data_IF_237879666802
#
_entry.id   IF_237879666802
#
_cell.length_a   1.000
_cell.length_b   1.000
_cell.length_c   1.000
_cell.angle_alpha   90.00
_cell.angle_beta   90.00
_cell.angle_gamma   90.00
#
_symmetry.space_group_name_H-M   'P 1'
#
loop_
_entity.id
_entity.type
_entity.pdbx_description
1 polymer ?
#
# COMPACT_ATOMS: atom_id res chain seq x y z
N UNK A 1 1.31 -19.62 20.44
CA UNK A 1 0.55 -18.26 20.20
C UNK A 1 1.03 -18.09 18.86
N UNK A 2 -0.24 -18.21 17.96
CA UNK A 2 0.00 -17.80 16.52
C UNK A 2 -0.40 -16.19 15.79
N UNK A 3 0.49 -15.81 16.13
CA UNK A 3 0.61 -14.36 15.53
C UNK A 3 0.14 -14.01 14.10
N UNK A 4 -0.79 -14.17 13.44
CA UNK A 4 -1.56 -13.60 12.74
C UNK A 4 -1.52 -12.18 12.72
N UNK A 5 0.13 -11.86 11.99
CA UNK A 5 -0.22 -10.82 11.94
C UNK A 5 -0.31 -10.40 10.57
N UNK A 6 -1.13 -8.91 10.65
CA UNK A 6 -1.74 -8.28 9.55
C UNK A 6 -0.90 -7.73 8.71
N UNK A 7 -0.38 -8.69 8.34
CA UNK A 7 0.91 -8.47 7.74
C UNK A 7 0.46 -7.74 5.44
N UNK A 8 -0.39 -7.99 5.70
CA UNK A 8 -1.18 -7.79 4.48
C UNK A 8 -1.09 -6.28 4.30
N UNK A 9 -1.69 -5.66 5.51
CA UNK A 9 -2.07 -4.03 5.81
C UNK A 9 -0.49 -3.28 5.60
N UNK A 10 0.55 -3.87 6.19
CA UNK A 10 2.14 -3.47 5.88
C UNK A 10 2.44 -3.31 4.59
N UNK A 11 2.25 -4.34 3.77
CA UNK A 11 2.88 -4.54 2.54
C UNK A 11 1.91 -3.70 1.34
N UNK A 12 0.67 -3.55 1.77
CA UNK A 12 -0.09 -2.62 0.71
C UNK A 12 0.42 -1.17 0.77
N UNK A 13 0.73 -0.75 2.05
CA UNK A 13 1.35 0.56 2.35
C UNK A 13 3.07 0.10 1.61
N UNK A 14 3.59 -0.13 2.19
CA UNK A 14 5.56 -0.41 1.24
C UNK A 14 4.93 -0.57 -0.22
N UNK A 15 3.63 -1.20 -0.54
CA UNK A 15 3.21 -1.25 -2.59
C UNK A 15 3.31 0.18 -2.73
N UNK A 16 2.38 0.55 -2.38
CA UNK A 16 2.02 1.45 -2.25
C UNK A 16 2.80 2.63 -2.10
N UNK A 17 3.30 2.95 -1.41
CA UNK A 17 4.73 3.80 -1.43
C UNK A 17 5.68 4.14 -2.51
N UNK A 18 5.57 2.80 -2.87
CA UNK A 18 6.53 2.33 -4.20
C UNK A 18 6.47 2.38 -4.97
N UNK A 19 5.03 2.57 -5.59
CA UNK A 19 4.28 2.81 -6.48
C UNK A 19 4.25 4.15 -6.90
N UNK A 20 3.67 4.75 -5.71
CA UNK A 20 3.74 6.27 -6.32
C UNK A 20 4.46 7.10 -6.09
N UNK A 21 5.93 6.61 -5.38
CA UNK A 21 6.98 7.58 -5.53
C UNK A 21 7.67 6.82 -7.16
N UNK A 22 7.86 5.69 -7.62
CA UNK A 22 8.23 5.50 -9.21
C UNK A 22 7.26 6.55 -10.20
N UNK A 23 5.75 6.44 -9.83
CA UNK A 23 5.09 7.19 -10.38
C UNK A 23 5.58 8.79 -10.76
N UNK A 24 5.52 9.20 -9.26
CA UNK A 24 6.19 10.14 -8.89
C UNK A 24 7.31 11.09 -9.70
N UNK A 25 8.29 10.26 -9.68
CA UNK A 25 9.38 10.58 -10.07
C UNK A 25 9.17 10.75 -11.09
N UNK A 26 8.52 9.58 -12.00
CA UNK A 26 8.10 9.93 -13.60
C UNK A 26 7.74 11.17 -14.01
N UNK A 27 6.20 11.70 -13.35
CA UNK A 27 5.80 12.61 -13.97
C UNK A 27 6.07 13.98 -13.38
N UNK A 28 7.26 13.99 -12.70
CA UNK A 28 7.42 15.03 -11.74
C UNK A 28 6.94 15.31 -10.62
N UNK A 29 5.82 14.71 -10.44
CA UNK A 29 4.45 15.32 -9.44
C UNK A 29 4.64 14.39 -7.93
N UNK A 30 5.78 14.28 -7.59
CA UNK A 30 6.08 13.60 -6.74
C UNK A 30 5.28 13.89 -5.13
N UNK A 31 4.78 14.87 -5.06
CA UNK A 31 3.80 15.52 -4.09
C UNK A 31 2.53 15.12 -3.77
N UNK A 32 1.84 14.68 -4.74
CA UNK A 32 0.55 14.44 -5.18
C UNK A 32 0.43 12.54 -5.26
N UNK A 33 1.94 12.29 -6.04
CA UNK A 33 1.70 10.57 -6.34
C UNK A 33 1.45 9.68 -5.03
N UNK A 34 2.72 10.21 -3.96
CA UNK A 34 2.67 9.65 -2.82
C UNK A 34 1.63 9.18 -2.14
N UNK A 35 0.94 10.18 -1.98
CA UNK A 35 0.10 10.37 -1.16
C UNK A 35 -1.07 9.13 -1.84
N UNK A 36 -1.63 9.39 -2.82
CA UNK A 36 -2.34 8.27 -4.05
C UNK A 36 -1.75 7.19 -4.33
N UNK A 37 -0.63 7.24 -4.07
CA UNK A 37 0.08 5.38 -3.77
C UNK A 37 -0.01 4.96 -2.27
N UNK A 38 0.15 5.67 -1.41
CA UNK A 38 -0.40 5.07 -0.36
C UNK A 38 -1.27 4.73 0.08
N UNK A 39 -3.07 5.96 -0.30
CA UNK A 39 -3.96 5.65 -0.25
C UNK A 39 -4.39 4.31 -0.82
N UNK A 40 -4.01 4.00 -2.15
CA UNK A 40 -4.38 3.40 -2.79
C UNK A 40 -3.72 1.63 -2.20
N UNK A 41 -2.54 1.70 -2.04
CA UNK A 41 -1.88 0.83 -1.35
C UNK A 41 -2.83 -0.05 -0.08
N UNK A 42 -2.89 0.89 0.79
CA UNK A 42 -3.93 0.75 2.16
C UNK A 42 -4.97 -0.08 1.66
N UNK A 43 -5.99 0.58 0.51
CA UNK A 43 -6.70 0.00 -0.02
C UNK A 43 -6.76 -1.49 -0.51
N UNK A 44 -5.59 -1.96 -1.25
CA UNK A 44 -5.54 -2.98 -1.36
C UNK A 44 -5.19 -3.83 -0.36
N UNK A 45 -4.33 -3.46 0.60
CA UNK A 45 -3.60 -3.94 2.02
C UNK A 45 -4.67 -4.43 2.38
N UNK A 46 -5.48 -3.64 3.17
CA UNK A 46 -7.05 -4.02 3.62
C UNK A 46 -8.00 -5.03 2.79
N UNK A 47 -7.90 -5.10 1.90
CA UNK A 47 -9.09 -5.88 0.56
C UNK A 47 -8.28 -6.88 0.71
N UNK A 48 -7.03 -7.48 0.89
CA UNK A 48 -6.19 -8.72 0.49
C UNK A 48 -6.46 -9.29 2.18
N UNK A 49 -6.05 -8.44 3.74
CA UNK A 49 -6.52 -8.69 4.77
C UNK A 49 -7.34 -9.61 4.89
N UNK A 50 -8.33 -8.73 4.61
CA UNK A 50 -9.72 -9.19 4.73
C UNK A 50 -10.29 -10.66 4.28
N UNK A 51 -9.75 -10.85 2.89
CA UNK A 51 -9.64 -12.07 2.28
C UNK A 51 -9.51 -13.16 3.16
N UNK A 52 -7.52 -12.69 3.34
CA UNK A 52 -6.97 -13.64 4.23
C UNK A 52 -7.75 -13.98 5.73
N UNK A 53 -8.35 -13.09 6.39
CA UNK A 53 -8.79 -13.87 7.50
C UNK A 53 -10.46 -14.11 7.29
N UNK A 54 -10.56 -14.65 6.51
CA UNK A 54 -11.81 -15.46 5.86
C UNK A 54 -11.38 -16.46 5.53
#
# INVERSE_FOLDING_TARGET
MNMRHSRFRGLGIALGAAIGTSVGVAINQVAISIPVGIVLGLIFGSILDNRSNR
#
